data_IF_539670704566
#
_entry.id   IF_539670704566
#
_cell.length_a   1.000
_cell.length_b   1.000
_cell.length_c   1.000
_cell.angle_alpha   90.00
_cell.angle_beta   90.00
_cell.angle_gamma   90.00
#
_symmetry.space_group_name_H-M   'P 1'
#
loop_
_entity.id
_entity.type
_entity.pdbx_description
1 polymer ?
#
# COMPACT_ATOMS: atom_id res chain seq x y z
N UNK A 1 -8.46 3.42 -13.88
CA UNK A 1 -9.74 2.69 -13.30
C UNK A 1 -9.64 1.35 -12.91
N UNK A 2 -9.41 0.88 -11.22
CA UNK A 2 -9.22 -0.35 -10.61
C UNK A 2 -10.57 -0.89 -10.79
N UNK A 3 -10.94 -1.82 -11.00
CA UNK A 3 -12.66 -2.54 -11.27
C UNK A 3 -12.61 -3.66 -10.12
N UNK A 4 -11.72 -4.15 -9.09
CA UNK A 4 -11.47 -4.57 -7.74
C UNK A 4 -10.20 -4.45 -7.02
N UNK A 5 -10.64 -4.67 -5.95
CA UNK A 5 -9.96 -4.68 -4.85
C UNK A 5 -10.01 -6.38 -3.48
N UNK A 6 -9.18 -6.46 -3.51
CA UNK A 6 -9.23 -7.70 -2.43
C UNK A 6 -10.53 -8.46 -2.10
N UNK A 7 -10.86 -8.62 -3.72
CA UNK A 7 -12.36 -9.83 -3.73
C UNK A 7 -11.54 -11.72 -3.59
N UNK A 8 -10.48 -11.70 -2.76
CA UNK A 8 -9.30 -13.04 -2.63
C UNK A 8 -10.51 -14.01 -3.08
N UNK A 9 -12.09 -13.93 -2.35
CA UNK A 9 -12.78 -15.30 -3.06
C UNK A 9 -13.51 -15.56 -4.52
N UNK A 10 -13.25 -14.33 -5.10
CA UNK A 10 -13.94 -14.10 -6.65
C UNK A 10 -12.63 -13.91 -7.68
N UNK A 11 -11.42 -14.00 -7.24
CA UNK A 11 -10.39 -14.10 -8.16
C UNK A 11 -10.26 -14.74 -9.23
N UNK A 12 -10.81 -15.83 -9.25
CA UNK A 12 -10.87 -17.22 -10.15
C UNK A 12 -12.47 -17.47 -11.02
N UNK A 13 -13.16 -16.33 -10.20
CA UNK A 13 -14.52 -15.96 -11.22
C UNK A 13 -14.31 -15.80 -12.69
N UNK A 14 -15.03 -16.50 -13.63
CA UNK A 14 -15.29 -16.84 -14.65
C UNK A 14 -15.59 -14.91 -15.35
N UNK A 15 -16.81 -14.31 -14.75
CA UNK A 15 -17.29 -13.29 -14.87
C UNK A 15 -16.55 -12.37 -15.25
N UNK A 16 -14.99 -12.36 -14.48
CA UNK A 16 -14.38 -11.02 -14.59
C UNK A 16 -13.97 -10.69 -15.91
N UNK A 17 -14.09 -11.78 -16.76
CA UNK A 17 -13.81 -11.50 -18.39
C UNK A 17 -15.32 -10.90 -18.94
N UNK A 18 -16.55 -11.10 -18.57
CA UNK A 18 -17.37 -10.06 -18.97
C UNK A 18 -17.71 -8.98 -18.35
N UNK A 19 -17.29 -8.85 -17.32
CA UNK A 19 -17.30 -7.64 -16.24
C UNK A 19 -16.02 -6.38 -16.99
N UNK A 20 -14.44 -7.14 -17.43
CA UNK A 20 -13.75 -6.45 -17.65
C UNK A 20 -14.30 -5.66 -19.55
N UNK A 21 -15.12 -6.86 -20.05
CA UNK A 21 -15.18 -6.30 -21.23
C UNK A 21 -16.09 -4.92 -20.75
N UNK A 22 -16.89 -5.25 -20.18
CA UNK A 22 -18.08 -4.44 -19.94
C UNK A 22 -17.52 -2.94 -19.98
N UNK A 23 -16.64 -2.96 -18.61
CA UNK A 23 -15.74 -1.60 -18.61
C UNK A 23 -14.84 -0.99 -19.33
N UNK A 24 -14.49 -1.68 -20.62
CA UNK A 24 -13.30 -1.12 -21.26
C UNK A 24 -14.64 -0.57 -22.72
N UNK A 25 -16.09 -0.71 -22.48
CA UNK A 25 -17.18 -0.13 -23.26
C UNK A 25 -17.44 1.33 -22.73
N UNK A 26 -16.99 1.39 -21.71
CA UNK A 26 -17.81 2.99 -20.77
C UNK A 26 -15.90 3.89 -19.95
N UNK A 27 -14.90 2.82 -20.40
CA UNK A 27 -13.64 3.63 -19.98
C UNK A 27 -12.66 3.02 -20.85
N UNK A 28 -11.56 3.72 -21.59
CA UNK A 28 -10.88 4.02 -22.70
C UNK A 28 -9.51 3.79 -21.76
N UNK A 29 -9.42 4.22 -20.75
CA UNK A 29 -7.99 4.35 -20.11
C UNK A 29 -7.71 2.90 -19.44
N UNK A 30 -6.54 3.09 -18.69
CA UNK A 30 -6.27 1.73 -18.22
C UNK A 30 -6.61 1.50 -16.91
N UNK A 31 -7.19 -0.39 -17.30
CA UNK A 31 -7.92 -0.91 -16.00
C UNK A 31 -7.28 -1.86 -14.82
N UNK A 32 -7.21 -1.67 -14.00
CA UNK A 32 -6.56 -2.54 -12.81
C UNK A 32 -7.37 -3.34 -12.20
N UNK A 33 -6.91 -3.94 -10.93
CA UNK A 33 -6.96 -4.65 -10.27
C UNK A 33 -6.17 -4.99 -9.07
N UNK A 34 -7.06 -4.99 -7.49
CA UNK A 34 -5.69 -4.30 -6.69
C UNK A 34 -5.60 -6.19 -5.40
N UNK A 35 -4.45 -6.94 -5.91
CA UNK A 35 -4.77 -7.92 -4.88
C UNK A 35 -4.53 -7.67 -3.44
N UNK A 36 -5.34 -8.59 -2.43
CA UNK A 36 -4.88 -8.17 -1.14
C UNK A 36 -3.13 -8.89 -0.95
N UNK A 37 -2.36 -8.67 0.24
CA UNK A 37 -1.37 -8.52 0.55
C UNK A 37 -0.78 -9.80 0.68
N UNK A 38 -1.51 -10.28 1.15
CA UNK A 38 -1.06 -11.87 1.81
C UNK A 38 -2.11 -12.64 0.53
N UNK A 39 -2.01 -13.05 -0.41
CA UNK A 39 -2.48 -13.42 -1.61
C UNK A 39 -1.47 -13.12 -2.45
N UNK A 40 -1.12 -11.59 -2.92
CA UNK A 40 -0.49 -11.30 -4.04
C UNK A 40 0.89 -11.89 -4.03
N UNK A 41 1.62 -12.28 -3.52
CA UNK A 41 2.40 -13.16 -3.19
C UNK A 41 2.63 -14.25 -3.45
N UNK A 42 1.75 -14.87 -3.46
CA UNK A 42 1.83 -16.34 -3.96
C UNK A 42 0.35 -16.76 -4.65
N UNK A 43 -0.07 -16.12 -5.41
CA UNK A 43 -1.41 -15.96 -6.05
C UNK A 43 -0.80 -16.08 -7.71
N UNK A 44 -1.25 -17.35 -8.40
CA UNK A 44 -1.27 -17.41 -9.88
C UNK A 44 -2.38 -17.21 -10.59
N UNK A 45 -2.87 -16.39 -10.63
CA UNK A 45 -4.95 -16.08 -11.07
C UNK A 45 -4.12 -14.75 -11.45
N UNK A 46 -4.73 -15.28 -13.23
CA UNK A 46 -4.51 -13.64 -13.94
C UNK A 46 -5.88 -12.87 -14.13
N UNK A 47 -5.73 -11.69 -13.66
CA UNK A 47 -7.01 -10.68 -13.89
C UNK A 47 -6.80 -10.45 -15.22
N UNK A 48 -8.33 -10.10 -16.04
CA UNK A 48 -8.20 -9.69 -17.21
C UNK A 48 -8.01 -8.39 -17.19
N UNK A 49 -7.14 -7.96 -16.98
CA UNK A 49 -7.12 -5.83 -16.91
C UNK A 49 -5.70 -5.45 -17.36
N UNK A 50 -5.33 -4.43 -17.62
CA UNK A 50 -4.30 -3.75 -17.89
C UNK A 50 -2.94 -3.93 -17.12
N UNK A 51 -3.80 -3.83 -15.77
CA UNK A 51 -2.44 -3.31 -14.57
C UNK A 51 -3.00 -4.38 -13.52
N UNK A 52 -2.14 -5.39 -13.02
CA UNK A 52 -2.71 -6.05 -11.71
C UNK A 52 -1.80 -5.35 -10.82
N UNK A 53 -1.79 -4.95 -9.51
CA UNK A 53 -0.98 -4.10 -8.20
C UNK A 53 -1.25 -5.05 -7.21
N UNK A 54 -1.14 -3.74 -5.91
CA UNK A 54 -1.98 -4.81 -4.71
C UNK A 54 -2.25 -4.01 -3.96
N UNK A 55 -3.08 -3.78 -2.54
CA UNK A 55 -3.23 -2.87 -1.24
C UNK A 55 -2.39 -3.97 -0.09
N UNK A 56 -1.00 -2.92 -0.17
CA UNK A 56 -0.17 -3.56 0.08
C UNK A 56 0.41 -3.31 2.12
N UNK A 57 -0.12 -4.28 2.97
CA UNK A 57 0.24 -4.62 4.23
C UNK A 57 0.53 -5.65 4.84
N UNK A 58 2.02 -5.44 4.57
CA UNK A 58 2.78 -6.75 4.79
C UNK A 58 2.82 -6.69 6.42
N UNK A 59 2.70 -8.43 7.02
CA UNK A 59 2.65 -8.53 8.71
C UNK A 59 4.32 -8.72 8.71
N UNK A 60 5.17 -7.54 9.43
CA UNK A 60 6.51 -7.52 9.77
C UNK A 60 6.55 -8.14 11.46
N UNK A 61 7.29 -8.83 11.37
CA UNK A 61 7.28 -9.93 13.27
C UNK A 61 8.27 -9.14 13.59
N UNK A 62 8.21 -6.97 13.57
CA UNK A 62 9.27 -6.67 14.19
C UNK A 62 8.92 -5.53 15.85
N UNK A 63 9.77 -4.75 16.39
CA UNK A 63 9.18 -4.45 17.40
C UNK A 63 9.43 -2.75 17.05
N UNK A 64 8.75 -1.73 17.92
CA UNK A 64 8.40 -0.62 17.06
C UNK A 64 9.46 0.50 16.95
N UNK A 65 10.63 -0.23 17.73
CA UNK A 65 12.01 0.20 17.76
C UNK A 65 12.58 0.36 16.30
N UNK A 66 11.89 -0.62 15.64
CA UNK A 66 12.59 -1.15 14.38
C UNK A 66 12.97 0.06 13.15
N UNK A 67 14.61 -0.16 12.96
CA UNK A 67 15.06 0.90 12.14
C UNK A 67 14.13 0.86 10.94
N UNK A 68 14.55 1.89 10.00
CA UNK A 68 13.96 1.74 8.63
C UNK A 68 14.45 0.61 7.79
N UNK A 69 15.79 0.34 8.30
CA UNK A 69 16.28 -0.25 7.14
C UNK A 69 15.87 -1.94 7.40
N UNK A 70 15.52 -2.33 8.78
CA UNK A 70 14.73 -3.61 9.46
C UNK A 70 13.23 -3.66 8.65
N UNK A 71 12.79 -2.61 8.94
CA UNK A 71 11.52 -2.33 7.99
C UNK A 71 11.53 -2.53 6.36
N UNK A 72 12.56 -1.81 6.20
CA UNK A 72 13.11 -1.98 4.21
C UNK A 72 13.04 -3.27 4.18
N UNK A 73 14.26 -4.15 5.09
CA UNK A 73 14.26 -5.51 4.52
C UNK A 73 13.18 -6.38 4.99
N UNK A 74 12.04 -6.34 5.61
CA UNK A 74 10.86 -6.94 5.93
C UNK A 74 10.22 -6.73 4.63
N UNK A 75 9.98 -5.86 3.85
CA UNK A 75 9.18 -5.23 2.81
C UNK A 75 9.63 -6.25 1.86
N UNK A 76 11.00 -6.01 1.29
CA UNK A 76 11.73 -6.61 0.35
C UNK A 76 11.56 -8.37 0.74
N UNK A 77 12.13 -8.63 1.98
CA UNK A 77 11.40 -10.07 1.75
C UNK A 77 10.05 -10.63 2.17
N UNK A 78 9.10 -9.56 1.71
CA UNK A 78 7.65 -9.79 1.39
C UNK A 78 7.45 -9.93 0.33
N UNK A 79 7.78 -9.06 -0.28
CA UNK A 79 7.90 -9.12 -2.19
C UNK A 79 8.93 -10.06 -3.16
N UNK A 80 9.75 -10.72 -1.99
CA UNK A 80 10.27 -11.86 -2.57
C UNK A 80 9.83 -13.05 -3.07
N UNK A 81 8.71 -13.08 -2.24
CA UNK A 81 7.40 -14.41 -2.17
C UNK A 81 7.22 -13.85 -3.38
N UNK A 82 6.96 -13.25 -4.33
CA UNK A 82 6.43 -12.88 -5.54
C UNK A 82 7.59 -12.56 -6.46
N UNK A 83 8.60 -11.80 -6.52
CA UNK A 83 9.41 -12.01 -7.29
C UNK A 83 10.60 -11.31 -6.88
N UNK A 84 11.79 -11.48 -7.40
CA UNK A 84 13.11 -11.12 -6.71
C UNK A 84 13.55 -10.06 -8.09
N UNK A 85 14.83 -8.68 -7.52
CA UNK A 85 14.73 -7.84 -8.34
C UNK A 85 13.93 -7.10 -8.30
N UNK A 86 13.85 -5.96 -9.64
CA UNK A 86 13.46 -5.30 -9.80
C UNK A 86 11.66 -5.34 -10.55
N UNK A 87 10.64 -4.45 -9.93
CA UNK A 87 9.37 -5.07 -10.59
C UNK A 87 8.79 -3.91 -11.24
N UNK A 88 9.33 -3.29 -12.08
CA UNK A 88 8.80 -2.13 -12.49
C UNK A 88 7.14 -1.98 -13.00
N UNK A 89 6.91 -2.68 -13.24
CA UNK A 89 4.75 -3.09 -13.36
C UNK A 89 4.43 -2.96 -12.74
N UNK A 90 4.64 -3.24 -11.33
CA UNK A 90 3.71 -3.00 -9.96
C UNK A 90 3.62 -1.64 -9.13
N UNK A 91 2.51 -1.61 -9.45
CA UNK A 91 1.78 -0.72 -8.81
C UNK A 91 0.85 -1.35 -7.24
N UNK A 92 1.76 -0.09 -6.12
CA UNK A 92 1.45 -0.08 -4.71
C UNK A 92 0.11 0.53 -5.32
N UNK A 93 -1.53 0.10 -4.99
CA UNK A 93 -2.59 0.75 -4.59
C UNK A 93 -3.67 1.30 -3.58
N UNK A 94 -2.62 0.42 -2.26
CA UNK A 94 -2.96 1.28 -1.04
C UNK A 94 -1.32 0.73 -0.27
N UNK A 95 -0.83 1.59 0.12
CA UNK A 95 0.18 1.52 1.42
C UNK A 95 -0.04 1.88 2.54
N UNK A 96 -0.61 1.80 3.95
CA UNK A 96 -1.19 2.01 5.39
C UNK A 96 -0.20 1.81 6.41
N UNK A 97 -0.54 2.38 7.51
CA UNK A 97 -0.55 2.14 8.62
C UNK A 97 -0.78 2.98 9.52
N UNK A 98 -1.90 2.34 10.46
CA UNK A 98 -1.92 3.29 11.93
C UNK A 98 -0.52 3.90 12.86
N UNK A 99 -0.48 5.04 13.22
CA UNK A 99 0.42 5.63 14.14
C UNK A 99 -0.02 4.96 15.31
N UNK A 100 0.65 3.65 15.57
CA UNK A 100 -0.14 2.79 17.04
C UNK A 100 1.47 2.01 17.53
N UNK A 101 1.71 1.67 18.29
CA UNK A 101 2.66 0.88 18.61
C UNK A 101 2.03 -0.73 18.29
N UNK A 102 2.87 -1.30 18.10
CA UNK A 102 2.79 -2.94 17.98
C UNK A 102 2.34 -2.72 16.38
N UNK A 103 2.52 -1.87 15.32
CA UNK A 103 1.61 -2.14 14.05
C UNK A 103 2.34 -2.88 13.29
N UNK A 104 3.56 -2.72 13.03
CA UNK A 104 4.09 -3.69 12.27
C UNK A 104 3.67 -4.80 11.76
N UNK A 105 3.02 -5.54 12.75
CA UNK A 105 2.85 -7.27 12.94
C UNK A 105 1.26 -7.16 12.34
N UNK A 106 0.28 -6.16 12.47
CA UNK A 106 -0.70 -6.19 11.64
C UNK A 106 -1.04 -4.48 10.84
N UNK A 107 -0.15 -4.14 9.67
CA UNK A 107 -0.60 -3.41 9.61
C UNK A 107 -1.76 -2.79 8.67
N UNK A 108 -2.77 -3.53 8.29
CA UNK A 108 -3.97 -3.51 7.62
C UNK A 108 -4.72 -3.48 8.86
N UNK A 109 -4.78 -3.84 10.04
CA UNK A 109 -5.86 -3.72 11.22
C UNK A 109 -5.67 -2.07 11.52
N UNK A 110 -6.89 -1.20 11.30
CA UNK A 110 -6.82 0.34 11.32
C UNK A 110 -6.72 0.85 12.95
N UNK A 111 -7.05 -0.19 14.26
CA UNK A 111 -6.78 0.18 15.50
C UNK A 111 -6.42 -0.76 16.24
N UNK A 112 -5.58 -1.70 16.78
CA UNK A 112 -5.05 -2.08 17.29
C UNK A 112 -5.22 -2.02 19.00
N UNK A 113 -5.87 -0.75 19.41
CA UNK A 113 -5.90 -0.48 20.89
C UNK A 113 -4.47 -0.13 21.42
N UNK A 114 -3.47 0.25 20.68
CA UNK A 114 -2.08 0.73 21.45
C UNK A 114 -1.71 2.48 21.13
N UNK A 115 -0.76 2.35 22.21
CA UNK A 115 -0.78 3.95 22.43
C UNK A 115 -0.52 4.86 20.99
N UNK A 116 -1.10 5.84 20.78
CA UNK A 116 -0.63 6.64 19.57
C UNK A 116 0.85 6.86 19.79
N UNK A 117 1.45 6.82 18.09
CA UNK A 117 3.26 6.46 18.01
C UNK A 117 3.50 6.73 16.50
N UNK A 118 2.96 7.85 16.68
CA UNK A 118 3.96 8.43 14.80
C UNK A 118 5.26 8.20 14.08
N UNK A 119 6.30 7.82 15.27
CA UNK A 119 7.50 7.90 14.60
C UNK A 119 7.52 6.02 13.92
N UNK A 120 6.49 5.37 14.72
CA UNK A 120 6.19 3.95 13.90
C UNK A 120 5.61 4.09 12.52
N UNK A 121 4.39 4.95 12.47
CA UNK A 121 4.04 5.20 11.15
C UNK A 121 5.13 5.62 9.97
N UNK A 122 5.62 6.79 10.56
CA UNK A 122 7.12 7.79 9.81
C UNK A 122 7.49 6.43 9.52
N UNK A 123 8.36 5.71 10.43
CA UNK A 123 9.15 4.53 9.67
C UNK A 123 8.46 3.27 8.91
N UNK A 124 7.27 3.42 8.67
CA UNK A 124 6.85 2.61 8.12
C UNK A 124 6.81 3.12 6.41
N UNK A 125 6.24 4.22 6.24
CA UNK A 125 5.91 4.67 4.89
C UNK A 125 7.81 5.03 4.41
N UNK A 126 8.48 5.58 5.49
CA UNK A 126 10.05 5.49 5.00
C UNK A 126 10.36 4.69 4.71
N UNK A 127 10.51 3.38 5.22
CA UNK A 127 10.45 2.06 4.60
C UNK A 127 10.20 1.79 3.44
N UNK A 128 8.52 1.62 3.10
CA UNK A 128 8.19 1.62 2.13
C UNK A 128 8.23 2.46 0.83
N UNK A 129 8.80 3.73 1.08
CA UNK A 129 9.10 4.00 -0.42
C UNK A 129 10.71 3.64 -0.55
N UNK A 130 11.27 3.62 0.25
CA UNK A 130 12.91 3.10 0.14
C UNK A 130 12.66 1.35 -0.94
N UNK A 131 12.40 0.60 -0.34
CA UNK A 131 11.69 -0.66 -0.98
C UNK A 131 11.19 -0.67 -2.19
N UNK A 132 10.20 0.41 -2.38
CA UNK A 132 9.70 0.97 -3.71
C UNK A 132 10.42 1.54 -4.59
N UNK A 133 11.46 2.16 -4.28
CA UNK A 133 12.50 2.72 -5.13
C UNK A 133 13.47 1.51 -5.40
N UNK A 134 14.24 0.55 -4.42
CA UNK A 134 15.02 -0.26 -4.80
C UNK A 134 14.74 -1.30 -5.58
N UNK A 135 12.79 -1.49 -5.77
CA UNK A 135 12.45 -2.42 -6.75
C UNK A 135 12.03 -1.87 -7.99
N UNK A 136 12.60 -0.28 -8.39
CA UNK A 136 11.81 -0.08 -9.23
C UNK A 136 10.30 0.22 -9.69
N UNK A 137 9.74 -0.11 -8.86
CA UNK A 137 8.03 0.05 -9.04
C UNK A 137 7.09 1.00 -9.77
N UNK A 138 6.35 0.38 -10.38
CA UNK A 138 5.71 1.82 -11.31
C UNK A 138 5.38 2.84 -10.49
N UNK A 139 4.62 2.87 -8.78
CA UNK A 139 4.18 3.93 -8.13
C UNK A 139 3.55 3.28 -6.43
N UNK A 140 3.11 4.50 -5.75
CA UNK A 140 2.39 3.65 -4.58
C UNK A 140 1.11 4.95 -4.12
N UNK A 141 0.23 4.57 -3.81
CA UNK A 141 -0.73 5.01 -3.10
C UNK A 141 -0.63 5.28 -1.37
N UNK A 142 -0.45 6.61 -1.18
CA UNK A 142 -0.23 6.47 0.50
C UNK A 142 -2.18 6.16 1.45
N UNK A 143 -2.56 5.48 1.81
CA UNK A 143 -3.25 5.13 2.52
C UNK A 143 -3.64 5.28 4.13
N UNK A 144 -4.05 6.88 5.23
CA UNK A 144 -5.27 7.49 3.77
C UNK A 144 -4.96 9.40 4.12
N UNK A 145 -5.94 9.30 2.93
CA UNK A 145 -6.89 10.94 3.22
C UNK A 145 -8.28 10.97 3.71
N UNK A 146 -8.67 11.26 5.25
CA UNK A 146 -10.20 11.11 5.23
C UNK A 146 -10.44 12.53 4.53
N UNK A 147 -11.46 12.42 3.50
CA UNK A 147 -12.60 13.29 3.55
C UNK A 147 -13.51 13.94 4.08
N UNK A 148 -13.83 13.54 5.40
CA UNK A 148 -14.35 13.48 6.00
C UNK A 148 -13.61 14.93 7.11
N UNK A 149 -12.46 15.14 6.90
CA UNK A 149 -11.71 15.89 7.88
C UNK A 149 -11.48 17.26 6.97
N UNK A 150 -11.48 18.40 7.26
CA UNK A 150 -10.87 19.54 7.09
C UNK A 150 -9.69 19.71 6.82
N UNK A 151 -8.78 19.67 5.81
CA UNK A 151 -7.14 19.50 5.54
C UNK A 151 -6.60 20.29 6.48
N UNK A 152 -7.27 21.68 6.54
CA UNK A 152 -7.15 23.10 7.63
C UNK A 152 -6.70 22.66 9.16
N UNK A 153 -7.72 21.88 9.39
CA UNK A 153 -7.97 21.69 10.87
C UNK A 153 -7.59 19.92 11.52
N UNK A 154 -6.91 19.60 10.58
CA UNK A 154 -6.74 17.79 11.10
C UNK A 154 -6.18 18.41 12.66
N UNK A 155 -6.58 17.12 13.36
CA UNK A 155 -6.13 17.12 14.97
C UNK A 155 -5.85 15.61 15.05
N UNK A 156 -3.94 15.54 14.86
CA UNK A 156 -3.47 14.18 15.03
C UNK A 156 -3.93 13.16 15.76
N UNK A 157 -4.46 13.88 17.27
CA UNK A 157 -4.53 12.75 18.33
C UNK A 157 -5.69 12.08 18.63
N UNK A 158 -6.66 12.95 17.69
CA UNK A 158 -8.39 12.59 17.14
C UNK A 158 -8.66 12.11 16.31
N UNK A 159 -7.79 12.10 15.48
CA UNK A 159 -8.70 11.73 13.97
C UNK A 159 -7.91 10.30 13.67
N UNK A 160 -8.24 9.61 13.07
CA UNK A 160 -8.32 8.37 12.98
C UNK A 160 -6.63 8.02 12.65
N UNK A 161 -6.49 6.84 13.42
CA UNK A 161 -4.79 6.51 13.63
C UNK A 161 -3.95 5.88 12.49
N UNK A 162 -5.62 5.45 10.90
CA UNK A 162 -4.85 5.54 9.77
C UNK A 162 -4.14 6.59 8.77
N UNK A 163 -4.70 7.81 9.75
CA UNK A 163 -4.42 9.12 8.71
C UNK A 163 -2.91 9.16 9.07
N UNK A 164 -2.50 9.68 8.21
CA UNK A 164 -1.53 10.80 7.86
C UNK A 164 -1.29 12.38 7.99
N UNK A 165 -2.59 12.95 7.71
CA UNK A 165 -2.23 14.27 7.94
C UNK A 165 -1.97 15.03 8.89
N UNK A 166 -1.24 16.04 8.90
CA UNK A 166 -0.62 16.54 10.29
C UNK A 166 0.48 16.09 10.78
N UNK A 167 0.51 14.69 10.75
CA UNK A 167 1.30 13.72 11.80
C UNK A 167 3.00 13.62 11.42
N UNK A 168 3.73 13.61 11.43
CA UNK A 168 5.16 13.33 11.49
C UNK A 168 5.32 12.32 9.58
N UNK A 169 4.66 11.87 9.43
CA UNK A 169 4.37 10.76 8.07
C UNK A 169 4.25 11.77 7.37
N UNK A 170 3.15 12.45 7.65
CA UNK A 170 2.98 13.46 5.84
C UNK A 170 4.65 14.17 5.23
N UNK A 171 5.49 14.50 5.91
CA UNK A 171 6.98 15.00 5.32
C UNK A 171 7.27 13.83 4.59
N UNK A 172 7.42 12.77 5.51
CA UNK A 172 7.80 11.53 4.58
C UNK A 172 7.00 10.99 3.57
N UNK A 173 6.20 11.20 3.49
CA UNK A 173 5.16 11.33 1.88
C UNK A 173 5.41 12.03 0.66
N UNK A 174 5.81 13.13 1.64
CA UNK A 174 6.14 14.90 0.54
C UNK A 174 7.43 14.39 0.31
N UNK A 175 8.29 13.75 0.95
CA UNK A 175 9.97 13.62 0.70
C UNK A 175 10.19 12.35 -0.22
N UNK A 176 9.30 11.69 -0.74
CA UNK A 176 9.23 10.11 -1.13
C UNK A 176 8.78 10.70 -2.44
N UNK A 177 8.01 11.56 -2.72
CA UNK A 177 7.48 12.11 -3.74
C UNK A 177 8.19 12.98 -4.47
N UNK A 178 8.87 14.31 -3.69
CA UNK A 178 10.04 14.85 -4.13
C UNK A 178 11.23 14.24 -4.84
N UNK A 179 11.35 13.32 -4.80
CA UNK A 179 12.86 12.28 -4.96
C UNK A 179 12.48 10.95 -5.70
N UNK A 180 11.45 11.01 -5.82
CA UNK A 180 10.26 9.82 -7.01
C UNK A 180 10.69 10.29 -8.48
N UNK A 181 11.92 9.66 -8.80
CA UNK A 181 11.96 9.52 -10.50
C UNK A 181 11.16 9.20 -11.60
N UNK A 182 10.22 9.36 -11.61
CA UNK A 182 9.88 8.55 -12.52
C UNK A 182 10.41 7.89 -14.03
N UNK A 183 10.87 6.53 -14.38
CA UNK A 183 11.07 6.13 -15.01
C UNK A 183 10.54 6.47 -16.48
N UNK A 184 10.74 7.63 -17.25
CA UNK A 184 10.23 7.39 -18.33
C UNK A 184 10.37 6.54 -19.59
#
# INVERSE_FOLDING_TARGET
MVIGTELNSLEGDPRWTDLAAYARTLFSGETGYAFNWDVFVHTTVRMPVDRVGVDAYPELPLPDDASVEELAAGWNAWLDRRARGTIPGLLLYEVGAPAQDGIYRHPANPNNGGPVNEVVQQRWFTAACRMARERALAGLYWWRVDFHVDPSTVDPLRDRHESFAGRAAEQTIRDCFSTWRAVR
#
